data_IF_615428181635
#
_entry.id   IF_615428181635
#
_cell.length_a   1.000
_cell.length_b   1.000
_cell.length_c   1.000
_cell.angle_alpha   90.00
_cell.angle_beta   90.00
_cell.angle_gamma   90.00
#
_symmetry.space_group_name_H-M   'P 1'
#
loop_
_entity.id
_entity.type
_entity.pdbx_description
1 polymer ?
#
# COMPACT_ATOMS: atom_id res chain seq x y z
N UNK A 1 15.43 -11.42 4.79
CA UNK A 1 14.57 -12.17 3.48
C UNK A 1 13.61 -12.98 4.12
N UNK A 2 12.34 -13.26 3.89
CA UNK A 2 11.76 -14.09 3.81
C UNK A 2 11.30 -15.36 3.95
N UNK A 3 11.13 -16.95 4.27
CA UNK A 3 11.29 -17.71 3.39
C UNK A 3 9.89 -18.00 2.49
N UNK A 4 9.84 -18.75 1.42
CA UNK A 4 8.19 -19.32 1.07
C UNK A 4 7.18 -19.50 1.78
N UNK A 5 7.63 -20.32 3.21
CA UNK A 5 6.87 -20.83 3.83
C UNK A 5 6.32 -19.65 4.96
N UNK A 6 7.11 -19.12 5.09
CA UNK A 6 6.50 -17.58 6.01
C UNK A 6 5.53 -16.50 5.08
N UNK A 7 6.18 -16.75 3.64
CA UNK A 7 5.42 -15.70 2.89
C UNK A 7 4.09 -16.43 2.40
N UNK A 8 4.23 -17.90 2.45
CA UNK A 8 2.71 -18.30 2.70
C UNK A 8 1.84 -18.16 3.61
N UNK A 9 2.70 -18.01 4.66
CA UNK A 9 1.52 -17.73 5.98
C UNK A 9 0.95 -16.60 6.43
N UNK A 10 2.09 -15.66 5.79
CA UNK A 10 1.92 -14.20 6.19
C UNK A 10 0.96 -13.29 4.81
N UNK A 11 1.05 -13.84 4.07
CA UNK A 11 0.09 -13.27 2.98
C UNK A 11 -0.99 -14.28 2.83
N UNK A 12 -2.00 -13.91 3.17
CA UNK A 12 -3.46 -14.84 3.27
C UNK A 12 -4.74 -13.95 3.24
N UNK A 13 -5.80 -14.33 2.52
CA UNK A 13 -7.31 -13.35 2.39
C UNK A 13 -6.66 -12.33 1.32
N UNK A 14 -7.25 -11.39 1.56
CA UNK A 14 -7.82 -10.10 0.91
C UNK A 14 -6.23 -9.85 0.19
N UNK A 15 -6.21 -9.23 -1.03
CA UNK A 15 -4.95 -8.66 -1.78
C UNK A 15 -5.79 -7.41 -2.17
N UNK A 16 -5.48 -6.02 -1.37
CA UNK A 16 -6.22 -4.51 -1.36
C UNK A 16 -5.12 -3.88 -2.02
N UNK A 17 -5.29 -3.61 -3.48
CA UNK A 17 -4.50 -2.66 -3.93
C UNK A 17 -5.16 -0.96 -3.37
N UNK A 18 -3.79 -0.35 -2.79
CA UNK A 18 -3.90 0.79 -2.62
C UNK A 18 -3.98 1.97 -3.37
N UNK A 19 -4.77 2.90 -3.55
CA UNK A 19 -4.63 4.02 -4.39
C UNK A 19 -3.79 5.08 -3.62
N UNK A 20 -3.02 5.76 -4.50
CA UNK A 20 -2.03 6.88 -3.99
C UNK A 20 -2.50 8.18 -4.06
N UNK A 21 -2.90 8.83 -3.18
CA UNK A 21 -3.69 9.98 -3.19
C UNK A 21 -2.42 10.98 -3.74
N UNK A 22 -3.28 12.11 -4.35
CA UNK A 22 -2.21 13.13 -4.90
C UNK A 22 -3.14 14.10 -4.59
N UNK A 23 -2.22 15.66 -3.97
CA UNK A 23 -2.48 16.97 -3.98
C UNK A 23 -2.72 17.53 -5.23
N UNK A 24 -3.57 18.44 -5.32
CA UNK A 24 -4.30 19.30 -6.38
C UNK A 24 -2.60 20.19 -7.53
N UNK A 25 -1.46 19.91 -6.73
CA UNK A 25 -0.36 20.12 -7.26
C UNK A 25 0.58 19.24 -7.61
N UNK A 26 -0.02 18.03 -7.53
CA UNK A 26 0.24 16.85 -8.44
C UNK A 26 1.22 15.65 -7.02
N UNK A 27 1.78 16.68 -6.13
CA UNK A 27 2.42 15.63 -5.38
C UNK A 27 1.60 14.91 -4.43
N UNK A 28 2.25 13.64 -4.05
CA UNK A 28 1.93 12.44 -3.42
C UNK A 28 1.29 13.30 -2.12
N UNK A 29 0.19 13.09 -1.79
CA UNK A 29 -0.58 13.01 0.06
C UNK A 29 -0.26 12.01 0.66
N UNK A 30 1.11 12.03 1.40
CA UNK A 30 1.07 11.08 2.28
C UNK A 30 0.34 10.88 3.42
N UNK A 31 -0.50 11.98 3.76
CA UNK A 31 -0.91 12.22 4.79
C UNK A 31 -2.49 11.45 4.86
N UNK A 32 -3.09 11.35 3.65
CA UNK A 32 -4.11 11.26 3.03
C UNK A 32 -3.91 9.61 3.24
N UNK A 33 -3.09 9.03 2.19
CA UNK A 33 -2.15 7.58 2.03
C UNK A 33 -2.67 6.73 3.63
N UNK A 34 -1.49 7.81 4.51
CA UNK A 34 -1.90 7.18 6.30
C UNK A 34 -3.23 7.09 6.54
N UNK A 35 -4.32 7.99 6.73
CA UNK A 35 -5.75 7.90 7.25
C UNK A 35 -6.06 7.16 6.48
N UNK A 36 -5.97 6.44 5.37
CA UNK A 36 -6.48 5.52 4.10
C UNK A 36 -5.93 3.92 4.63
N UNK A 37 -4.55 3.92 5.12
CA UNK A 37 -4.37 2.35 5.52
C UNK A 37 -4.54 2.20 6.92
N UNK A 38 -4.80 3.35 7.72
CA UNK A 38 -5.05 3.50 9.02
C UNK A 38 -6.59 2.88 9.26
N UNK A 39 -7.44 3.60 8.19
CA UNK A 39 -8.84 3.23 8.34
C UNK A 39 -8.93 1.72 7.80
N UNK A 40 -8.28 1.16 6.97
CA UNK A 40 -8.35 -0.45 6.60
C UNK A 40 -8.12 -1.62 7.75
N UNK A 41 -6.92 -0.75 9.01
CA UNK A 41 -6.04 -1.56 9.36
C UNK A 41 -7.48 -1.42 10.87
N UNK A 42 -8.18 -0.74 11.02
CA UNK A 42 -9.36 -0.39 11.83
C UNK A 42 -10.72 -1.17 11.10
N UNK A 43 -10.62 -1.06 10.17
CA UNK A 43 -11.80 -2.27 9.64
C UNK A 43 -11.36 -3.76 9.55
N UNK A 44 -10.13 -3.98 9.99
CA UNK A 44 -9.49 -5.39 10.46
C UNK A 44 -8.73 -5.75 9.62
N UNK A 45 -8.22 -4.94 8.54
CA UNK A 45 -6.90 -5.50 7.99
C UNK A 45 -6.19 -5.94 8.88
N UNK A 46 -5.23 -6.94 8.62
CA UNK A 46 -3.68 -7.35 9.31
C UNK A 46 -3.29 -8.44 8.76
N UNK A 47 -1.88 -8.79 9.37
CA UNK A 47 -1.27 -9.53 9.08
C UNK A 47 -1.92 -11.44 9.19
N UNK A 48 -1.57 -11.67 8.11
CA UNK A 48 -2.72 -13.35 7.71
C UNK A 48 -3.88 -12.98 6.92
N UNK A 49 -4.57 -12.01 6.91
CA UNK A 49 -6.10 -11.68 6.22
C UNK A 49 -6.28 -11.07 5.24
N UNK A 50 -5.01 -9.59 5.07
CA UNK A 50 -5.11 -9.28 3.91
C UNK A 50 -3.62 -8.87 3.75
N UNK A 51 -3.18 -8.48 2.57
CA UNK A 51 -2.01 -7.97 1.49
C UNK A 51 -2.23 -6.75 0.89
N UNK A 52 -1.78 -5.13 2.13
CA UNK A 52 -1.81 -4.54 1.01
C UNK A 52 -0.92 -4.13 0.15
N UNK A 53 -1.25 -3.68 -1.39
CA UNK A 53 -0.12 -3.64 -2.35
C UNK A 53 -0.05 -2.10 -2.64
N UNK A 54 0.87 -1.58 -2.32
CA UNK A 54 1.22 0.40 -2.65
C UNK A 54 1.70 0.29 -3.55
N UNK A 55 1.70 1.23 -4.32
CA UNK A 55 2.41 1.74 -5.56
C UNK A 55 2.30 0.62 -7.02
N UNK A 56 1.47 -0.47 -6.76
CA UNK A 56 1.30 -1.10 -7.80
C UNK A 56 0.18 -0.37 -8.93
N UNK A 57 -0.46 -1.09 -9.92
CA UNK A 57 -1.21 -0.90 -10.86
C UNK A 57 -2.10 -0.34 -10.15
N UNK A 58 -3.18 -0.54 -9.17
CA UNK A 58 -4.50 0.34 -8.61
C UNK A 58 -3.92 1.28 -7.47
N UNK A 59 -2.63 1.48 -8.01
CA UNK A 59 -1.74 2.46 -6.61
C UNK A 59 -1.15 3.44 -7.66
N UNK A 60 -1.69 3.73 -8.63
CA UNK A 60 -1.33 4.98 -9.86
C UNK A 60 0.13 4.87 -10.20
N UNK A 61 0.73 3.89 -9.87
CA UNK A 61 2.38 3.97 -10.68
C UNK A 61 3.26 4.56 -11.69
N UNK A 62 2.19 4.30 -12.50
CA UNK A 62 2.59 4.81 -13.95
C UNK A 62 2.77 6.92 -13.73
N UNK A 63 1.76 6.95 -12.57
CA UNK A 63 2.05 8.23 -12.55
C UNK A 63 2.98 9.12 -11.67
N UNK A 64 3.87 8.15 -11.13
CA UNK A 64 4.97 8.34 -10.35
C UNK A 64 6.25 8.43 -10.53
N UNK A 65 7.21 9.16 -10.56
CA UNK A 65 8.69 8.69 -10.30
C UNK A 65 9.23 7.66 -9.54
N UNK A 66 10.42 7.23 -9.87
CA UNK A 66 11.09 5.59 -8.99
C UNK A 66 10.94 6.21 -7.80
N UNK A 67 11.37 7.33 -7.50
CA UNK A 67 11.50 7.94 -6.01
C UNK A 67 10.60 8.59 -5.66
N UNK A 68 9.06 8.57 -5.97
CA UNK A 68 8.04 8.82 -5.51
C UNK A 68 7.37 7.40 -5.06
N UNK A 69 7.65 6.39 -5.95
CA UNK A 69 7.56 4.88 -5.75
C UNK A 69 7.74 4.44 -4.39
N UNK A 70 9.29 4.83 -4.64
CA UNK A 70 9.90 4.28 -3.24
C UNK A 70 9.08 5.05 -1.76
N UNK A 71 9.26 6.09 -1.39
CA UNK A 71 8.00 6.89 -0.63
C UNK A 71 7.09 6.88 -0.37
N UNK A 72 6.47 6.40 -1.10
CA UNK A 72 4.94 5.28 -0.75
C UNK A 72 4.97 4.21 -0.48
N UNK A 73 5.86 3.38 -0.78
CA UNK A 73 6.31 2.21 0.10
C UNK A 73 7.06 1.97 1.66
N UNK A 74 7.59 3.32 1.74
CA UNK A 74 8.07 3.41 2.74
C UNK A 74 7.27 4.15 4.42
N UNK A 75 5.97 4.73 3.36
CA UNK A 75 4.93 5.59 4.13
C UNK A 75 4.32 4.88 5.07
#
# INVERSE_FOLDING_TARGET
MITPEEAKRRWRGVLAPLVTPFRADGAVDFAALRRNVEWLLRRGAREGNTVLLAAGSGGDFTSMNLEERVAVIRA
#
